data_IF_415863136187
#
_entry.id   IF_415863136187
#
_cell.length_a   1.000
_cell.length_b   1.000
_cell.length_c   1.000
_cell.angle_alpha   90.00
_cell.angle_beta   90.00
_cell.angle_gamma   90.00
#
_symmetry.space_group_name_H-M   'P 1'
#
loop_
_entity.id
_entity.type
_entity.pdbx_description
1 polymer ?
#
# COMPACT_ATOMS: atom_id res chain seq x y z
N UNK A 1 10.72 9.56 26.21
CA UNK A 1 11.01 8.29 26.05
C UNK A 1 11.27 8.01 24.97
N UNK A 2 12.59 8.13 24.55
CA UNK A 2 13.19 7.62 23.15
C UNK A 2 12.81 6.01 23.11
N UNK A 3 11.97 6.03 21.59
CA UNK A 3 11.80 4.71 20.87
C UNK A 3 12.80 4.86 19.73
N UNK A 4 13.66 4.78 19.45
CA UNK A 4 14.19 4.93 17.92
C UNK A 4 14.02 3.14 17.65
N UNK A 5 13.22 3.43 16.89
CA UNK A 5 12.07 2.44 16.05
C UNK A 5 13.06 1.54 15.10
N UNK A 6 13.10 0.39 15.33
CA UNK A 6 14.54 -0.44 14.90
C UNK A 6 14.59 -0.21 13.01
N UNK A 7 15.49 0.56 12.53
CA UNK A 7 15.75 0.62 11.24
C UNK A 7 16.63 -0.73 10.78
N UNK A 8 16.29 -1.79 11.07
CA UNK A 8 16.43 -3.23 10.59
C UNK A 8 15.63 -4.27 10.58
N UNK A 9 14.41 -3.77 11.06
CA UNK A 9 12.89 -5.23 10.82
C UNK A 9 12.58 -5.45 8.92
N UNK A 10 11.97 -6.57 8.95
CA UNK A 10 11.04 -6.83 7.91
C UNK A 10 9.81 -6.56 8.33
N UNK A 11 8.84 -5.90 7.05
CA UNK A 11 7.98 -5.37 6.95
C UNK A 11 6.78 -6.64 6.10
N UNK A 12 6.36 -7.56 7.03
CA UNK A 12 5.40 -8.40 6.22
C UNK A 12 3.79 -7.72 5.71
N UNK A 13 3.67 -7.66 4.32
CA UNK A 13 2.25 -7.41 3.51
C UNK A 13 1.75 -8.90 3.87
N UNK A 14 0.21 -8.92 4.06
CA UNK A 14 -0.67 -10.24 3.97
C UNK A 14 -1.12 -9.81 3.17
N UNK A 15 -1.91 -11.36 2.72
CA UNK A 15 -3.16 -11.48 1.98
C UNK A 15 -4.41 -10.74 2.51
N UNK A 16 -5.28 -10.18 1.91
CA UNK A 16 -6.47 -9.51 2.86
C UNK A 16 -7.80 -10.40 2.41
N UNK A 17 -7.30 -10.90 1.70
CA UNK A 17 -8.38 -12.31 1.30
C UNK A 17 -8.83 -13.30 2.76
N UNK A 18 -9.89 -13.56 3.05
CA UNK A 18 -10.16 -14.45 4.44
C UNK A 18 -10.18 -15.63 3.84
N UNK A 19 -10.08 -16.20 2.85
CA UNK A 19 -9.51 -17.65 2.87
C UNK A 19 -7.97 -17.68 2.60
N UNK A 20 -7.33 -16.81 2.41
CA UNK A 20 -5.66 -16.69 2.37
C UNK A 20 -5.23 -16.12 3.59
N UNK A 21 -6.03 -16.03 4.92
CA UNK A 21 -5.41 -15.19 6.35
C UNK A 21 -4.43 -16.11 6.60
N UNK A 22 -3.27 -14.63 6.88
CA UNK A 22 -2.45 -15.50 7.04
C UNK A 22 -1.06 -14.99 6.38
N UNK A 23 -1.33 -15.08 4.98
CA UNK A 23 -0.24 -15.64 4.05
C UNK A 23 0.47 -14.37 3.69
N UNK A 24 1.41 -14.16 3.82
CA UNK A 24 2.52 -13.47 3.07
C UNK A 24 2.32 -13.11 1.80
N UNK A 25 2.06 -12.13 0.82
CA UNK A 25 2.48 -11.81 -0.17
C UNK A 25 3.63 -10.83 -0.28
N UNK A 26 4.11 -10.25 0.21
CA UNK A 26 5.51 -9.70 0.11
C UNK A 26 5.93 -9.49 1.18
N UNK A 27 7.44 -9.35 1.34
CA UNK A 27 8.12 -8.85 2.46
C UNK A 27 9.31 -7.70 2.09
N UNK A 28 8.71 -6.20 2.57
CA UNK A 28 9.76 -5.20 2.95
C UNK A 28 10.80 -5.29 3.53
N UNK A 29 12.25 -5.51 3.12
CA UNK A 29 13.24 -5.71 4.01
C UNK A 29 13.12 -3.81 4.22
N UNK A 30 13.81 -3.24 5.28
CA UNK A 30 13.93 -1.85 5.91
C UNK A 30 15.50 -1.51 5.77
N UNK A 31 16.28 -2.66 5.68
CA UNK A 31 17.57 -2.67 5.58
C UNK A 31 18.38 -2.32 4.56
N UNK A 32 17.68 -3.42 3.44
CA UNK A 32 18.21 -3.27 2.31
C UNK A 32 17.02 -2.15 1.36
N UNK A 33 16.01 -2.20 1.66
CA UNK A 33 15.37 -1.22 1.13
C UNK A 33 14.49 -2.21 0.07
N UNK A 34 14.89 -3.58 0.00
CA UNK A 34 13.81 -4.34 -1.07
C UNK A 34 12.40 -5.00 -0.86
N UNK A 35 11.42 -4.65 -2.41
CA UNK A 35 9.99 -4.98 -1.69
C UNK A 35 10.00 -6.31 -2.07
N UNK A 36 9.96 -7.71 -1.85
CA UNK A 36 10.43 -9.27 -2.41
C UNK A 36 9.02 -9.61 -2.15
N UNK A 37 8.20 -9.78 -3.45
CA UNK A 37 6.91 -10.58 -3.31
C UNK A 37 7.06 -12.35 -3.38
N UNK A 38 6.48 -12.60 -2.73
CA UNK A 38 6.31 -14.04 -2.59
C UNK A 38 6.07 -14.78 -3.22
N UNK A 39 5.12 -14.51 -4.25
CA UNK A 39 4.99 -15.29 -5.97
C UNK A 39 5.39 -14.80 -6.72
N UNK A 40 6.75 -14.85 -7.73
CA UNK A 40 7.84 -14.75 -8.09
C UNK A 40 6.89 -15.34 -9.64
N UNK A 41 7.34 -14.16 -11.01
CA UNK A 41 6.98 -14.55 -12.09
C UNK A 41 8.46 -14.04 -12.90
N UNK A 42 7.86 -14.25 -14.17
CA UNK A 42 8.97 -13.04 -15.00
C UNK A 42 8.63 -11.29 -14.88
N UNK A 43 7.73 -10.67 -14.67
CA UNK A 43 8.02 -9.36 -14.32
C UNK A 43 7.54 -9.39 -12.72
N UNK A 44 7.38 -10.38 -11.84
CA UNK A 44 6.94 -10.22 -10.66
C UNK A 44 7.85 -10.52 -9.65
N UNK A 45 8.91 -9.51 -9.66
CA UNK A 45 10.48 -9.43 -9.31
C UNK A 45 10.89 -8.89 -7.59
N UNK A 46 11.58 -9.37 -6.71
CA UNK A 46 12.12 -8.37 -6.20
C UNK A 46 12.13 -6.88 -6.50
N UNK A 47 12.11 -5.83 -6.09
CA UNK A 47 12.90 -4.48 -6.47
C UNK A 47 12.88 -3.46 -5.52
N UNK A 48 14.23 -3.24 -5.23
CA UNK A 48 14.62 -2.14 -4.73
C UNK A 48 14.18 -0.80 -5.03
N UNK A 49 13.52 -0.21 -3.78
CA UNK A 49 12.67 1.18 -3.62
C UNK A 49 14.57 2.11 -4.12
N UNK A 50 13.82 2.76 -4.46
CA UNK A 50 14.80 4.30 -4.86
C UNK A 50 14.03 4.93 -5.53
N UNK A 51 15.00 5.88 -6.33
CA UNK A 51 14.51 6.93 -6.78
C UNK A 51 14.09 6.71 -8.50
N UNK A 52 14.41 5.69 -8.82
CA UNK A 52 13.88 4.91 -10.21
C UNK A 52 12.63 4.48 -10.03
N UNK A 53 12.36 4.12 -9.13
CA UNK A 53 10.91 3.53 -8.61
C UNK A 53 9.87 4.53 -9.43
N UNK A 54 8.79 4.00 -9.58
CA UNK A 54 7.27 4.31 -10.03
C UNK A 54 6.38 3.65 -9.19
N UNK A 55 5.50 4.60 -8.20
CA UNK A 55 4.54 4.27 -7.46
C UNK A 55 3.19 4.65 -8.25
N UNK A 56 2.26 4.07 -7.98
CA UNK A 56 0.98 3.92 -8.50
C UNK A 56 -0.14 3.45 -7.60
N UNK A 57 -0.99 4.10 -7.35
CA UNK A 57 -2.07 3.25 -6.61
C UNK A 57 -2.88 2.97 -7.96
N UNK A 58 -3.26 1.38 -7.69
CA UNK A 58 -4.52 0.88 -8.78
C UNK A 58 -5.60 0.56 -7.69
N UNK A 59 -6.99 0.99 -8.35
CA UNK A 59 -8.06 0.66 -8.42
C UNK A 59 -9.37 0.44 -8.69
N UNK A 60 -9.72 -0.72 -8.16
CA UNK A 60 -11.42 -1.48 -8.55
C UNK A 60 -12.70 -1.15 -7.76
N UNK A 61 -13.30 -1.63 -8.13
CA UNK A 61 -14.55 -1.47 -7.13
C UNK A 61 -14.55 -2.57 -6.26
N UNK A 62 -13.85 -3.31 -6.02
CA UNK A 62 -13.33 -4.29 -5.22
C UNK A 62 -11.66 -4.18 -4.77
N UNK A 63 -11.01 -3.55 -4.82
CA UNK A 63 -9.80 -3.50 -4.57
C UNK A 63 -9.17 -2.06 -4.78
N UNK A 64 -8.38 -1.19 -3.71
CA UNK A 64 -7.21 -0.61 -3.94
C UNK A 64 -5.98 -1.47 -3.55
N UNK A 65 -5.03 -1.34 -4.39
CA UNK A 65 -3.69 -1.96 -4.40
C UNK A 65 -2.37 -0.52 -4.44
N UNK A 66 -1.05 -0.76 -4.16
CA UNK A 66 0.29 -0.26 -4.75
C UNK A 66 0.62 -1.29 -5.80
N UNK A 67 1.16 -0.43 -6.98
CA UNK A 67 2.20 -1.13 -8.01
C UNK A 67 3.11 -0.14 -7.54
N UNK A 68 4.40 -1.28 -7.68
CA UNK A 68 5.67 -0.72 -7.58
C UNK A 68 6.27 -1.35 -8.92
N UNK A 69 6.88 -0.40 -9.62
CA UNK A 69 7.32 -1.04 -10.69
C UNK A 69 8.98 -0.11 -11.13
N UNK A 70 9.88 -0.50 -11.56
CA UNK A 70 11.44 -0.53 -11.63
C UNK A 70 11.69 -0.97 -13.21
N UNK A 71 11.76 -0.46 -14.03
CA UNK A 71 11.99 -0.94 -15.53
C UNK A 71 10.75 -2.01 -15.78
N UNK A 72 11.21 -3.25 -16.16
CA UNK A 72 10.15 -4.09 -16.47
C UNK A 72 9.62 -5.04 -15.47
N UNK A 73 10.28 -4.78 -14.12
CA UNK A 73 9.31 -5.32 -12.60
C UNK A 73 8.93 -4.74 -12.05
N UNK A 74 7.89 -5.56 -11.39
CA UNK A 74 7.40 -4.53 -10.62
C UNK A 74 6.39 -5.75 -9.35
N UNK A 75 5.96 -5.21 -8.40
CA UNK A 75 5.69 -5.50 -7.42
C UNK A 75 3.97 -5.26 -7.55
N UNK A 76 3.12 -5.90 -6.37
CA UNK A 76 1.73 -5.33 -6.48
C UNK A 76 1.05 -5.91 -4.72
N UNK A 77 1.16 -4.65 -3.92
CA UNK A 77 0.57 -4.85 -2.87
C UNK A 77 -0.89 -4.74 -2.88
N UNK A 78 -1.81 -5.66 -1.56
CA UNK A 78 -2.99 -5.37 -1.49
C UNK A 78 -3.00 -4.08 -0.50
N UNK A 79 -3.71 -3.04 -0.66
CA UNK A 79 -3.74 -2.23 0.36
C UNK A 79 -5.03 -2.57 1.13
N UNK A 80 -6.71 -2.42 0.11
CA UNK A 80 -7.70 -2.95 0.82
C UNK A 80 -8.45 -3.63 -0.07
N UNK A 81 -9.22 -4.87 0.15
CA UNK A 81 -10.00 -5.68 -0.76
C UNK A 81 -11.36 -5.77 0.29
N UNK A 82 -12.69 -5.67 -0.65
CA UNK A 82 -13.82 -5.89 0.32
C UNK A 82 -14.30 -7.30 -1.04
N UNK A 83 -14.61 -8.67 0.25
CA UNK A 83 -14.94 -9.83 0.38
C UNK A 83 -16.19 -9.82 1.41
N UNK A 84 -17.43 -10.38 0.30
CA UNK A 84 -18.42 -10.59 1.44
C UNK A 84 -18.97 -9.28 1.74
N UNK A 85 -19.28 -8.05 1.05
CA UNK A 85 -19.30 -7.15 1.33
C UNK A 85 -18.96 -5.98 2.91
N UNK A 86 -18.05 -6.66 3.44
CA UNK A 86 -16.97 -6.26 4.30
C UNK A 86 -15.46 -5.40 3.81
N UNK A 87 -15.06 -4.59 4.14
CA UNK A 87 -14.02 -3.88 3.83
C UNK A 87 -12.80 -4.67 4.40
N UNK A 88 -11.48 -5.15 4.35
CA UNK A 88 -10.82 -5.19 4.84
C UNK A 88 -9.04 -4.69 4.13
N UNK A 89 -8.58 -4.42 5.09
CA UNK A 89 -7.58 -3.56 5.17
C UNK A 89 -6.19 -3.93 5.43
N UNK A 90 -5.07 -3.70 4.97
CA UNK A 90 -3.34 -3.20 5.38
C UNK A 90 -3.58 -2.81 7.07
N UNK A 91 -3.10 -3.23 8.03
CA UNK A 91 -2.89 -2.66 9.04
C UNK A 91 -2.45 -1.36 8.91
N UNK A 92 -2.42 -0.19 10.19
CA UNK A 92 -2.21 0.59 10.77
C UNK A 92 -0.42 1.02 10.30
N UNK A 93 0.38 0.00 11.40
CA UNK A 93 1.40 0.21 11.23
C UNK A 93 2.13 -0.47 10.25
N UNK A 94 1.76 -1.23 9.52
CA UNK A 94 2.05 -2.00 8.07
C UNK A 94 1.98 -0.50 7.07
N UNK A 95 0.87 0.36 7.02
CA UNK A 95 0.73 1.35 5.85
C UNK A 95 1.42 2.48 6.45
N UNK A 96 1.97 2.51 7.59
CA UNK A 96 2.77 3.57 8.33
C UNK A 96 4.28 3.41 7.58
N UNK A 97 4.43 1.94 7.93
CA UNK A 97 5.93 1.49 7.78
C UNK A 97 6.43 1.37 6.14
N UNK A 98 5.53 1.28 4.95
CA UNK A 98 5.54 1.47 3.93
C UNK A 98 5.51 2.87 3.45
N UNK A 99 5.23 4.14 4.14
CA UNK A 99 5.04 5.10 3.40
C UNK A 99 6.61 5.91 3.85
N UNK A 100 6.65 5.57 5.46
CA UNK A 100 8.19 5.94 5.57
C UNK A 100 9.29 5.53 5.13
N UNK A 101 9.17 4.22 4.42
CA UNK A 101 10.38 3.60 3.60
C UNK A 101 10.48 4.17 2.01
N UNK A 102 9.27 4.24 1.57
CA UNK A 102 8.88 4.88 0.34
C UNK A 102 9.50 6.77 0.02
N UNK A 103 9.12 7.00 1.30
CA UNK A 103 9.45 8.46 1.61
C UNK A 103 11.11 8.49 1.71
N UNK A 104 11.44 7.74 2.56
CA UNK A 104 13.16 8.11 3.09
C UNK A 104 13.93 7.26 1.91
N UNK A 105 13.48 6.29 1.27
CA UNK A 105 14.03 6.14 -0.42
C UNK A 105 14.24 7.03 -1.65
N UNK A 106 13.43 8.08 -1.28
CA UNK A 106 13.13 9.29 -2.66
C UNK A 106 12.17 8.63 -3.69
N UNK A 107 11.39 7.68 -3.83
CA UNK A 107 10.69 7.17 -4.54
C UNK A 107 9.82 8.21 -5.48
N UNK A 108 9.46 7.75 -6.86
CA UNK A 108 8.71 8.62 -7.18
C UNK A 108 7.31 8.43 -7.30
N UNK A 109 5.98 9.15 -7.16
CA UNK A 109 4.65 8.74 -7.36
C UNK A 109 4.52 9.33 -8.44
N UNK A 110 3.78 8.87 -9.08
CA UNK A 110 3.28 8.91 -10.21
C UNK A 110 1.86 9.41 -10.12
N UNK A 111 1.13 8.36 -8.99
CA UNK A 111 -0.23 9.06 -8.36
C UNK A 111 0.36 9.28 -6.88
N UNK A 112 -0.71 10.36 -6.23
CA UNK A 112 -0.21 10.30 -4.91
C UNK A 112 -0.64 9.05 -3.94
N UNK A 113 0.38 8.52 -3.19
CA UNK A 113 0.47 7.04 -2.53
C UNK A 113 0.86 7.52 -1.08
N UNK A 114 2.17 8.27 -0.82
CA UNK A 114 2.76 8.30 0.77
C UNK A 114 1.47 8.94 1.61
N UNK A 115 1.18 10.03 0.97
CA UNK A 115 0.25 10.95 1.67
C UNK A 115 -0.70 10.03 2.10
N UNK A 116 -1.56 9.53 1.11
CA UNK A 116 -2.92 8.60 1.48
C UNK A 116 -2.44 7.06 2.46
N UNK A 117 -1.37 6.92 2.00
CA UNK A 117 -0.69 5.74 2.80
C UNK A 117 -0.50 6.07 4.63
N UNK A 118 -0.53 7.26 4.88
CA UNK A 118 -0.02 7.67 6.13
C UNK A 118 -1.23 8.08 6.83
N UNK A 119 -2.46 8.95 5.91
CA UNK A 119 -3.69 9.22 6.39
C UNK A 119 -4.45 8.18 6.44
N UNK A 120 -4.55 6.62 5.74
CA UNK A 120 -5.09 5.32 6.12
C UNK A 120 -4.52 5.19 7.48
N UNK A 121 -3.17 4.95 7.70
CA UNK A 121 -2.73 4.59 9.28
C UNK A 121 -3.47 5.54 10.24
N UNK A 122 -3.14 6.81 9.71
CA UNK A 122 -3.67 8.33 11.00
C UNK A 122 -5.18 7.40 11.61
N UNK A 123 -6.01 7.47 10.32
CA UNK A 123 -7.57 6.76 10.40
C UNK A 123 -7.67 5.61 11.07
N UNK A 124 -7.11 4.21 10.69
CA UNK A 124 -7.04 3.10 11.49
C UNK A 124 -7.09 3.40 13.16
N UNK A 125 -5.95 4.14 13.17
CA UNK A 125 -5.29 4.12 14.91
C UNK A 125 -6.29 4.51 15.26
N UNK A 126 -7.01 6.11 14.87
CA UNK A 126 -8.24 6.31 15.66
C UNK A 126 -9.19 5.25 15.45
N UNK A 127 -9.07 4.29 14.98
CA UNK A 127 -10.07 3.63 15.24
C UNK A 127 -11.29 3.20 14.36
N UNK A 128 -11.22 3.77 13.44
CA UNK A 128 -12.15 4.06 12.65
C UNK A 128 -12.10 3.19 11.42
N UNK A 129 -13.30 2.89 10.52
CA UNK A 129 -13.82 1.94 10.34
C UNK A 129 -13.09 1.43 8.88
N UNK A 130 -12.55 0.55 7.47
CA UNK A 130 -11.49 0.50 6.36
C UNK A 130 -12.28 1.15 5.57
N UNK A 131 -13.47 1.02 5.41
CA UNK A 131 -14.59 1.47 4.47
C UNK A 131 -14.47 2.99 4.04
N UNK A 132 -14.12 3.70 5.40
CA UNK A 132 -14.46 4.85 5.39
C UNK A 132 -12.82 5.74 5.23
N UNK A 133 -11.96 4.70 5.05
CA UNK A 133 -10.35 5.48 4.89
C UNK A 133 -10.25 6.15 3.79
N UNK A 134 -9.06 6.88 3.69
CA UNK A 134 -8.84 7.70 2.47
C UNK A 134 -8.63 6.91 1.22
N UNK A 135 -7.66 5.53 1.95
CA UNK A 135 -7.73 4.92 1.11
C UNK A 135 -8.91 3.86 -0.09
N UNK A 136 -9.94 4.04 0.81
CA UNK A 136 -11.53 3.53 0.50
C UNK A 136 -12.25 3.94 -0.41
N UNK A 137 -12.29 5.33 -0.76
CA UNK A 137 -12.55 6.40 -1.37
C UNK A 137 -12.36 6.02 -2.44
N UNK A 138 -10.66 5.95 -3.01
CA UNK A 138 -10.61 5.20 -4.63
C UNK A 138 -11.30 4.34 -5.25
N UNK A 139 -12.15 3.41 -4.37
CA UNK A 139 -12.95 2.36 -4.63
C UNK A 139 -14.45 2.87 -4.17
N UNK A 140 -14.60 4.31 -4.39
CA UNK A 140 -15.80 4.64 -3.97
C UNK A 140 -16.80 4.28 -2.06
N UNK A 141 -15.87 3.52 -1.65
CA UNK A 141 -16.28 3.23 -0.52
C UNK A 141 -16.78 4.72 0.27
N UNK A 142 -17.90 5.14 0.97
CA UNK A 142 -18.19 6.34 1.84
C UNK A 142 -18.85 6.90 0.57
N UNK A 143 -19.58 7.40 0.73
CA UNK A 143 -20.65 8.08 -0.63
C UNK A 143 -20.36 9.81 -0.25
N UNK A 144 -20.56 10.43 -1.48
CA UNK A 144 -21.05 11.69 -1.18
C UNK A 144 -20.15 12.63 -2.20
N UNK A 145 -19.64 12.44 -3.95
CA UNK A 145 -19.22 12.88 -4.61
C UNK A 145 -18.35 12.51 -5.89
N UNK A 146 -18.88 12.78 -6.98
CA UNK A 146 -18.18 12.69 -8.44
C UNK A 146 -16.70 12.68 -8.35
N UNK A 147 -16.18 11.62 -8.50
CA UNK A 147 -14.41 11.49 -8.98
C UNK A 147 -14.56 12.24 -10.55
N UNK A 148 -15.36 13.89 -10.52
CA UNK A 148 -15.22 14.19 -12.13
C UNK A 148 -14.54 15.44 -11.82
N UNK A 149 -13.74 15.46 -11.11
CA UNK A 149 -12.64 16.68 -11.38
C UNK A 149 -10.73 16.85 -11.30
N UNK A 150 -10.27 15.47 -12.05
CA UNK A 150 -9.24 16.24 -12.33
C UNK A 150 -9.07 16.23 -14.36
N UNK A 151 -9.60 16.89 -14.76
CA UNK A 151 -9.51 17.16 -16.59
C UNK A 151 -10.30 18.94 -16.90
N UNK A 152 -9.50 19.66 -16.41
CA UNK A 152 -9.63 20.63 -17.72
C UNK A 152 -8.25 21.52 -17.20
N UNK A 153 -7.33 21.88 -17.71
CA UNK A 153 -6.13 22.64 -18.25
C UNK A 153 -5.49 21.85 -19.27
#
# INVERSE_FOLDING_TARGET
>A
MSSTAASGGVVAVRALDPAARGTVVARLDRGTGVLDPERRTLRTKPVALDRKVLLALTSSKKRTGLMVERGWRRVFLPLIEVHGGAALGIPADVARALADELDSRGTRETTAVIAPLRAHADHLDAGLPVASSPLGRYMGLGGGGALTSLGDF
#
